data_IF_318967616698
#
_entry.id   IF_318967616698
#
_cell.length_a   1.000
_cell.length_b   1.000
_cell.length_c   1.000
_cell.angle_alpha   90.00
_cell.angle_beta   90.00
_cell.angle_gamma   90.00
#
_symmetry.space_group_name_H-M   'P 1'
#
loop_
_entity.id
_entity.type
_entity.pdbx_description
1 polymer ?
#
# COMPACT_ATOMS: atom_id res chain seq x y z
N UNK A 1 19.31 11.81 -7.54
CA UNK A 1 17.86 11.13 -8.30
C UNK A 1 18.94 10.87 -9.53
N UNK A 2 19.11 9.52 -9.96
CA UNK A 2 19.92 9.00 -11.44
C UNK A 2 18.80 8.72 -12.34
N UNK A 3 19.26 8.54 -13.45
CA UNK A 3 18.46 8.06 -14.55
C UNK A 3 17.58 7.10 -14.50
N UNK A 4 18.22 6.35 -14.03
CA UNK A 4 17.94 4.94 -13.39
C UNK A 4 16.59 5.24 -12.91
N UNK A 5 16.70 6.14 -11.76
CA UNK A 5 15.40 6.46 -10.40
C UNK A 5 14.18 6.48 -11.47
N UNK A 6 14.83 7.78 -12.58
CA UNK A 6 13.71 8.20 -13.06
C UNK A 6 13.05 7.09 -13.91
N UNK A 7 13.67 6.34 -14.34
CA UNK A 7 13.41 5.30 -15.64
C UNK A 7 12.08 4.51 -14.90
N UNK A 8 12.51 3.96 -13.56
CA UNK A 8 11.89 3.15 -12.70
C UNK A 8 10.39 4.22 -12.01
N UNK A 9 10.77 4.84 -11.94
CA UNK A 9 9.71 6.04 -11.05
C UNK A 9 8.33 5.87 -12.53
N UNK A 10 9.13 6.34 -13.68
CA UNK A 10 7.60 6.33 -15.07
C UNK A 10 7.30 4.84 -15.53
N UNK A 11 7.87 3.53 -14.96
CA UNK A 11 7.46 2.37 -14.97
C UNK A 11 6.51 1.79 -13.90
N UNK A 12 6.86 2.14 -12.60
CA UNK A 12 5.22 2.26 -11.71
C UNK A 12 4.56 3.30 -12.01
N UNK A 13 4.61 4.34 -12.63
CA UNK A 13 3.46 4.98 -12.88
C UNK A 13 2.72 4.14 -14.01
N UNK A 14 3.19 4.14 -15.31
CA UNK A 14 2.47 3.09 -16.11
C UNK A 14 1.68 1.93 -15.93
N UNK A 15 2.53 0.95 -14.65
CA UNK A 15 2.19 -0.03 -14.00
C UNK A 15 1.05 0.52 -13.34
N UNK A 16 0.91 1.45 -12.40
CA UNK A 16 -0.35 2.01 -11.51
C UNK A 16 -1.45 2.29 -12.57
N UNK A 17 -1.49 3.05 -13.73
CA UNK A 17 -2.32 3.05 -14.98
C UNK A 17 -2.67 1.78 -15.43
N UNK A 18 -2.10 1.06 -15.51
CA UNK A 18 -2.51 -0.11 -16.35
C UNK A 18 -3.13 -1.04 -15.20
N UNK A 19 -2.84 -1.43 -14.16
CA UNK A 19 -3.58 -1.65 -12.49
C UNK A 19 -4.52 -1.29 -12.20
N UNK A 20 -4.96 -0.15 -12.57
CA UNK A 20 -5.94 0.63 -11.68
C UNK A 20 -6.93 0.74 -12.72
N UNK A 21 -6.77 0.83 -14.10
CA UNK A 21 -7.52 0.43 -15.17
C UNK A 21 -8.41 -0.84 -15.02
N UNK A 22 -7.51 -2.22 -14.64
CA UNK A 22 -7.73 -3.59 -14.54
C UNK A 22 -9.14 -3.74 -13.24
N UNK A 23 -8.68 -3.16 -12.41
CA UNK A 23 -8.73 -3.06 -11.33
C UNK A 23 -10.58 -2.82 -10.87
N UNK A 24 -10.64 -1.21 -11.56
CA UNK A 24 -11.54 -0.50 -11.27
C UNK A 24 -11.97 -0.07 -12.28
N UNK A 25 -11.93 -0.26 -13.31
CA UNK A 25 -12.12 0.40 -15.15
C UNK A 25 -11.83 1.76 -15.56
N UNK A 26 -11.98 1.91 -16.66
CA UNK A 26 -11.51 3.27 -16.90
C UNK A 26 -11.92 4.36 -16.52
N UNK A 27 -13.23 4.07 -16.57
CA UNK A 27 -14.29 5.16 -15.92
C UNK A 27 -14.28 6.27 -14.53
N UNK A 28 -13.57 5.02 -13.66
CA UNK A 28 -13.31 5.28 -12.29
C UNK A 28 -12.28 5.70 -12.51
N UNK A 29 -11.14 5.58 -12.84
CA UNK A 29 -9.70 5.58 -13.37
C UNK A 29 -9.43 7.26 -14.12
N UNK A 30 -10.77 7.33 -15.09
CA UNK A 30 -10.84 9.05 -15.33
C UNK A 30 -11.27 9.93 -14.73
N UNK A 31 -12.40 9.99 -13.28
CA UNK A 31 -13.18 10.31 -12.51
C UNK A 31 -11.95 10.67 -11.46
N UNK A 32 -11.43 9.34 -10.37
CA UNK A 32 -10.26 9.49 -9.44
C UNK A 32 -8.77 9.64 -9.50
N UNK A 33 -8.33 9.44 -10.90
CA UNK A 33 -7.20 9.13 -11.38
C UNK A 33 -6.66 7.84 -10.57
N UNK A 34 -5.38 7.20 -10.85
CA UNK A 34 -4.63 5.72 -10.72
C UNK A 34 -4.08 5.90 -9.53
N UNK A 35 -3.94 7.53 -8.75
CA UNK A 35 -3.25 7.67 -7.37
C UNK A 35 -4.41 7.25 -6.43
N UNK A 36 -5.10 6.83 -6.58
CA UNK A 36 -6.01 6.47 -5.69
C UNK A 36 -5.93 4.57 -5.26
N UNK A 37 -5.01 4.30 -6.19
CA UNK A 37 -4.37 2.50 -6.12
C UNK A 37 -3.32 2.51 -5.39
N UNK A 38 -2.20 3.86 -5.71
CA UNK A 38 -1.09 4.18 -5.04
C UNK A 38 -0.96 5.59 -5.21
N UNK A 39 -0.53 6.23 -3.95
CA UNK A 39 -0.30 7.48 -3.69
C UNK A 39 1.23 7.63 -4.59
N UNK A 40 1.87 9.12 -4.89
CA UNK A 40 2.87 9.55 -5.47
C UNK A 40 3.74 9.26 -4.56
N UNK A 41 3.15 9.66 -2.94
CA UNK A 41 4.41 9.37 -1.86
C UNK A 41 4.66 8.05 -1.87
N UNK A 42 4.29 6.84 -2.07
CA UNK A 42 4.23 5.73 -2.04
C UNK A 42 4.97 5.30 -2.98
N UNK A 43 4.94 6.19 -4.21
CA UNK A 43 5.49 5.74 -5.42
C UNK A 43 7.06 6.22 -4.77
N UNK A 44 7.23 7.42 -4.58
CA UNK A 44 8.79 8.08 -4.41
C UNK A 44 9.32 7.51 -3.11
N UNK A 45 8.73 6.83 -2.24
CA UNK A 45 9.10 5.89 -1.28
C UNK A 45 9.91 4.61 -2.01
N UNK A 46 8.95 3.70 -2.85
CA UNK A 46 9.60 2.58 -3.63
C UNK A 46 10.56 3.27 -4.31
N UNK A 47 11.17 4.24 -4.82
CA UNK A 47 12.13 4.41 -5.76
C UNK A 47 13.44 5.01 -4.89
N UNK A 48 12.78 5.34 -3.70
CA UNK A 48 14.34 5.38 -2.64
C UNK A 48 14.38 4.12 -2.12
N UNK A 49 13.60 3.17 -1.71
CA UNK A 49 14.06 2.06 -1.30
C UNK A 49 15.22 1.33 -2.15
N UNK A 50 14.54 1.33 -3.64
CA UNK A 50 15.22 0.87 -4.87
C UNK A 50 16.71 1.47 -4.86
N UNK A 51 16.76 2.47 -4.91
CA UNK A 51 17.86 3.41 -4.93
C UNK A 51 18.86 3.07 -3.87
N UNK A 52 18.67 3.39 -2.51
CA UNK A 52 19.35 2.69 -1.00
C UNK A 52 19.65 0.98 -1.48
N UNK A 53 18.93 0.16 -2.65
CA UNK A 53 19.14 -1.36 -2.26
C UNK A 53 18.86 -2.04 -1.25
N UNK A 54 17.92 -1.50 -0.80
CA UNK A 54 17.01 -1.92 0.52
C UNK A 54 16.31 -3.20 0.12
N UNK A 55 16.43 -4.46 0.14
CA UNK A 55 15.58 -5.76 -0.35
C UNK A 55 14.44 -5.62 -0.01
N UNK A 56 13.73 -5.35 -1.40
CA UNK A 56 12.47 -5.41 -1.56
C UNK A 56 12.11 -6.93 -2.37
N UNK A 57 12.72 -7.83 -1.40
CA UNK A 57 12.43 -9.47 -1.81
C UNK A 57 10.96 -10.18 -2.11
N UNK A 58 10.39 -9.77 -0.90
CA UNK A 58 8.96 -10.34 -0.47
C UNK A 58 7.97 -9.36 0.19
N UNK A 59 7.13 -9.45 -0.70
CA UNK A 59 5.44 -8.65 -0.41
C UNK A 59 5.41 -8.65 0.81
N UNK A 60 5.31 -9.42 2.06
CA UNK A 60 5.41 -8.50 3.15
C UNK A 60 6.70 -7.25 3.90
N UNK A 61 7.91 -7.33 2.99
CA UNK A 61 8.85 -6.39 2.82
C UNK A 61 8.44 -5.26 2.54
N UNK A 62 7.21 -5.28 1.08
CA UNK A 62 7.35 -4.11 0.59
C UNK A 62 6.16 -3.87 1.65
N UNK A 63 5.08 -4.60 1.97
CA UNK A 63 4.09 -4.12 3.07
C UNK A 63 4.84 -3.41 4.31
N UNK A 64 5.74 -3.70 4.42
CA UNK A 64 6.60 -3.10 6.59
C UNK A 64 6.90 -2.21 6.03
N UNK A 65 7.53 -1.90 4.43
CA UNK A 65 8.37 -0.29 3.98
C UNK A 65 6.94 0.82 3.47
N UNK A 66 5.88 0.05 3.18
CA UNK A 66 5.17 1.08 2.81
C UNK A 66 4.04 1.63 3.50
N UNK A 67 4.08 0.61 4.31
CA UNK A 67 2.25 0.43 4.41
C UNK A 67 1.28 0.50 4.01
N UNK A 68 1.41 -0.05 2.44
CA UNK A 68 0.40 0.22 1.82
C UNK A 68 -1.11 -0.81 1.98
N UNK A 69 -2.21 -0.91 1.26
CA UNK A 69 -2.96 -1.24 1.88
C UNK A 69 -2.83 -3.17 1.78
N UNK A 70 -2.93 -3.37 2.78
CA UNK A 70 -2.59 -5.58 2.86
C UNK A 70 -3.43 -6.49 1.70
N UNK A 71 -4.82 -5.77 1.56
CA UNK A 71 -5.83 -6.43 0.43
C UNK A 71 -4.67 -6.26 -1.05
N UNK A 72 -4.21 -4.93 -1.30
CA UNK A 72 -3.84 -4.46 -2.67
C UNK A 72 -2.34 -5.26 -2.23
N UNK A 73 -1.72 -5.10 -1.52
CA UNK A 73 -0.49 -5.74 -1.86
C UNK A 73 -0.19 -6.99 -1.64
N UNK A 74 -1.39 -7.90 -1.04
CA UNK A 74 -1.70 -9.77 -1.53
C UNK A 74 -1.94 -9.38 -2.83
N UNK A 75 -2.61 -8.78 -3.45
CA UNK A 75 -2.56 -9.17 -4.93
C UNK A 75 -2.23 -8.91 -5.88
N UNK A 76 -1.79 -7.59 -5.72
CA UNK A 76 -0.64 -6.45 -6.99
C UNK A 76 0.76 -7.34 -6.59
N UNK A 77 0.84 -7.10 -5.24
CA UNK A 77 2.44 -6.93 -5.09
C UNK A 77 3.39 -7.58 -5.50
N UNK A 78 3.04 -8.89 -5.75
CA UNK A 78 4.09 -9.71 -6.57
C UNK A 78 4.60 -8.89 -7.98
N UNK A 79 3.52 -8.43 -8.80
CA UNK A 79 3.28 -8.07 -10.23
C UNK A 79 4.12 -6.74 -10.31
N UNK A 80 4.15 -5.90 -8.80
CA UNK A 80 4.98 -4.62 -8.57
C UNK A 80 6.66 -4.93 -8.49
N UNK A 81 6.68 -5.91 -7.54
CA UNK A 81 8.11 -5.84 -7.44
C UNK A 81 8.52 -6.83 -8.44
N UNK A 82 8.21 -7.24 -9.35
CA UNK A 82 8.81 -7.71 -11.10
C UNK A 82 9.36 -6.24 -11.79
N UNK A 83 8.50 -5.40 -11.77
CA UNK A 83 8.81 -3.88 -12.20
C UNK A 83 9.76 -3.45 -11.77
N UNK A 84 9.92 -3.57 -10.18
CA UNK A 84 11.38 -2.81 -9.57
C UNK A 84 12.26 -3.77 -9.71
N UNK A 85 12.52 -5.25 -9.76
CA UNK A 85 13.81 -6.01 -10.31
C UNK A 85 14.01 -6.22 -11.56
N UNK A 86 13.29 -5.58 -12.35
CA UNK A 86 13.69 -5.12 -13.75
C UNK A 86 14.71 -3.68 -14.08
N UNK A 87 14.45 -3.00 -12.69
CA UNK A 87 15.39 -1.90 -12.74
C UNK A 87 16.86 -2.23 -11.82
N UNK A 88 16.50 -3.07 -10.58
CA UNK A 88 17.35 -3.13 -9.90
C UNK A 88 17.43 -4.71 -9.49
N UNK A 89 18.19 -5.49 -10.48
CA UNK A 89 18.44 -6.97 -10.24
C UNK A 89 18.72 -6.94 -8.96
N UNK A 90 17.99 -8.06 -8.00
CA UNK A 90 18.11 -8.16 -6.65
C UNK A 90 19.61 -9.13 -7.31
N UNK A 91 20.62 -9.05 -6.52
CA UNK A 91 21.55 -9.76 -6.24
C UNK A 91 20.93 -11.11 -5.60
N UNK A 92 20.63 -11.91 -6.05
CA UNK A 92 20.45 -13.05 -5.53
C UNK A 92 21.67 -13.85 -5.07
N UNK A 93 21.71 -13.63 -4.34
CA UNK A 93 23.05 -14.53 -3.35
C UNK A 93 22.92 -15.73 -4.06
N UNK A 94 23.94 -15.84 -5.08
CA UNK A 94 23.74 -17.60 -5.53
C UNK A 94 24.56 -18.26 -4.32
N UNK A 95 23.45 -18.20 -3.80
CA UNK A 95 23.92 -19.39 -2.99
C UNK A 95 24.30 -20.51 -3.56
N UNK A 96 25.43 -20.78 -4.27
CA UNK A 96 26.12 -22.02 -4.50
C UNK A 96 26.06 -22.59 -3.33
N UNK A 97 25.19 -23.56 -3.19
CA UNK A 97 24.86 -24.43 -1.85
C UNK A 97 26.13 -25.44 -2.45
N UNK A 98 27.94 -25.22 -2.17
CA UNK A 98 28.56 -25.84 -2.20
C UNK A 98 28.43 -26.60 -0.73
N UNK A 99 28.00 -27.71 -0.38
CA UNK A 99 27.74 -28.00 0.46
C UNK A 99 29.42 -28.97 0.82
N UNK A 100 29.78 -28.14 1.77
CA UNK A 100 30.80 -28.88 2.52
C UNK A 100 30.43 -29.18 3.42
N UNK A 101 30.14 -30.94 4.27
CA UNK A 101 30.18 -31.17 5.14
C UNK A 101 31.72 -31.47 5.92
N UNK A 102 31.10 -30.55 7.03
CA UNK A 102 32.80 -30.63 7.99
C UNK A 102 32.23 -31.13 8.82
N UNK A 103 32.50 -32.52 8.67
CA UNK A 103 32.68 -32.64 10.05
C UNK A 103 32.16 -32.54 11.52
N UNK A 104 31.16 -33.80 12.66
CA UNK A 104 31.07 -33.87 13.47
C UNK A 104 32.47 -33.61 14.46
N UNK A 105 32.63 -33.18 15.29
CA UNK A 105 33.79 -33.46 16.38
C UNK A 105 33.28 -33.08 17.77
N UNK A 106 32.63 -34.39 18.22
CA UNK A 106 32.34 -34.93 19.53
C UNK A 106 33.26 -34.44 20.45
N UNK A 107 33.90 -34.08 21.63
CA UNK A 107 34.29 -34.18 22.89
C UNK A 107 33.83 -33.46 23.98
N UNK A 108 33.36 -34.57 24.90
CA UNK A 108 33.11 -34.27 26.07
C UNK A 108 34.72 -34.20 27.11
N UNK A 109 34.71 -33.41 27.66
CA UNK A 109 35.35 -33.86 29.32
C UNK A 109 35.62 -32.29 30.56
N UNK A 110 35.57 -32.64 31.07
CA UNK A 110 35.75 -31.73 32.61
C UNK A 110 37.32 -31.57 33.50
N UNK A 111 37.45 -29.80 34.18
CA UNK A 111 38.00 -29.89 35.28
C UNK A 111 38.97 -28.77 35.54
N UNK A 112 38.70 -28.72 36.99
CA UNK A 112 39.34 -27.98 37.26
C UNK A 112 40.28 -26.54 37.54
N UNK A 113 39.56 -25.25 37.77
CA UNK A 113 40.58 -24.30 39.01
C UNK A 113 41.73 -23.59 38.41
N UNK A 114 42.46 -22.87 39.60
CA UNK A 114 41.84 -21.49 38.83
C UNK A 114 43.19 -20.47 39.27
N UNK A 115 43.53 -19.28 39.39
CA UNK A 115 42.82 -18.14 38.94
C UNK A 115 44.52 -16.64 38.07
N UNK A 116 43.52 -15.95 37.58
CA UNK A 116 44.43 -14.43 38.12
C UNK A 116 44.05 -14.01 36.13
N UNK A 117 43.79 -12.48 36.28
CA UNK A 117 43.34 -11.43 35.20
C UNK A 117 42.35 -11.58 34.86
N UNK A 118 40.40 -11.13 34.82
CA UNK A 118 39.64 -10.68 33.83
C UNK A 118 39.92 -9.95 33.14
N UNK A 119 40.30 -10.05 31.94
CA UNK A 119 39.80 -8.61 30.67
C UNK A 119 38.45 -8.42 31.08
N UNK A 120 37.96 -6.91 30.85
CA UNK A 120 36.83 -6.26 30.92
C UNK A 120 36.17 -7.16 29.88
N UNK A 121 34.90 -7.98 29.92
CA UNK A 121 33.81 -8.80 29.95
C UNK A 121 32.64 -7.57 29.50
N UNK A 122 32.53 -7.49 27.96
CA UNK A 122 31.44 -6.46 27.60
C UNK A 122 30.16 -6.95 27.43
N UNK A 123 29.82 -7.29 28.58
CA UNK A 123 28.54 -7.87 29.26
C UNK A 123 27.80 -6.49 29.03
N UNK A 124 27.04 -6.75 27.78
CA UNK A 124 26.66 -5.44 27.16
C UNK A 124 24.94 -5.20 27.90
N UNK A 125 25.35 -4.41 28.95
CA UNK A 125 24.00 -3.94 30.01
C UNK A 125 23.14 -3.33 28.97
N UNK A 126 22.15 -3.86 28.61
CA UNK A 126 21.13 -3.23 28.25
C UNK A 126 20.82 -1.65 28.95
N UNK A 127 21.20 -0.67 28.51
CA UNK A 127 20.68 0.62 28.76
C UNK A 127 19.28 0.45 28.80
N UNK A 128 18.87 0.95 29.82
CA UNK A 128 16.79 0.79 29.22
C UNK A 128 16.76 2.26 28.68
N UNK A 129 15.94 2.34 27.96
CA UNK A 129 15.68 3.61 27.07
C UNK A 129 14.66 4.19 27.62
N UNK A 130 15.39 5.56 28.29
CA UNK A 130 14.58 6.23 28.68
C UNK A 130 13.37 7.38 27.18
N UNK A 131 12.57 8.04 27.30
CA UNK A 131 11.75 8.04 27.17
C UNK A 131 12.23 9.66 26.59
N UNK A 132 12.91 10.15 25.47
CA UNK A 132 13.26 11.19 24.98
C UNK A 132 12.68 12.79 25.43
N UNK A 133 11.29 12.58 25.42
CA UNK A 133 10.45 13.80 26.00
C UNK A 133 10.33 14.00 27.51
N UNK A 134 9.99 13.11 28.17
CA UNK A 134 9.86 12.97 29.71
C UNK A 134 11.34 12.57 30.40
N UNK A 135 11.90 11.82 30.30
CA UNK A 135 12.98 11.71 30.45
C UNK A 135 13.20 10.11 31.45
N UNK A 136 11.82 9.81 31.33
CA UNK A 136 11.49 8.38 32.72
C UNK A 136 11.97 7.08 31.59
N UNK A 137 11.81 6.35 32.39
CA UNK A 137 11.91 4.37 32.00
C UNK A 137 10.76 4.18 31.75
N UNK A 138 10.26 3.09 30.89
CA UNK A 138 9.13 2.09 30.87
C UNK A 138 8.84 2.84 29.75
N UNK A 139 8.39 3.46 28.76
CA UNK A 139 7.93 3.93 28.17
C UNK A 139 8.53 4.63 26.95
N UNK A 140 8.75 4.97 25.61
CA UNK A 140 9.71 5.72 24.05
C UNK A 140 8.77 6.79 24.25
N UNK A 141 9.17 7.77 23.27
CA UNK A 141 8.37 8.94 22.89
C UNK A 141 7.76 8.99 22.37
N UNK A 142 6.90 8.51 21.17
CA UNK A 142 5.61 7.77 20.77
C UNK A 142 5.05 7.20 21.68
N UNK A 143 4.83 6.76 22.73
CA UNK A 143 4.05 6.11 23.12
C UNK A 143 3.11 6.84 24.01
N UNK A 144 1.59 6.52 23.88
CA UNK A 144 0.55 6.92 24.41
C UNK A 144 0.86 7.28 25.86
N UNK A 145 1.35 6.68 26.49
CA UNK A 145 1.29 6.48 27.99
C UNK A 145 2.72 7.56 28.57
N UNK A 146 2.91 8.46 27.73
CA UNK A 146 4.02 9.78 27.74
C UNK A 146 3.08 10.39 28.82
N UNK A 147 3.25 11.20 29.60
CA UNK A 147 2.87 12.01 30.48
C UNK A 147 2.61 13.61 29.51
N UNK A 148 3.65 13.77 28.50
CA UNK A 148 3.70 15.13 28.48
C UNK A 148 2.85 14.92 26.80
N UNK A 149 2.46 13.54 26.38
CA UNK A 149 1.88 13.83 25.11
C UNK A 149 0.68 13.46 25.73
N UNK A 150 0.42 12.80 26.97
CA UNK A 150 -1.48 13.15 27.24
C UNK A 150 -1.53 14.57 27.83
N UNK A 151 -0.94 15.39 27.93
CA UNK A 151 -0.85 16.69 28.62
C UNK A 151 -1.10 17.57 27.18
N UNK A 152 -0.35 17.75 26.30
CA UNK A 152 -0.96 18.13 25.19
C UNK A 152 -2.09 17.24 24.26
N UNK A 153 -2.56 16.69 24.36
CA UNK A 153 -3.55 15.87 23.86
C UNK A 153 -4.81 16.32 24.25
N UNK A 154 -4.56 16.39 25.70
CA UNK A 154 -5.78 17.31 26.92
C UNK A 154 -5.76 18.86 26.14
N UNK A 155 -4.59 19.33 26.24
CA UNK A 155 -4.51 20.62 25.72
C UNK A 155 -5.45 20.50 24.04
N UNK A 156 -5.15 19.85 23.59
CA UNK A 156 -5.77 19.66 21.79
C UNK A 156 -7.38 19.54 21.94
N UNK A 157 -7.74 18.78 23.21
CA UNK A 157 -9.20 18.80 23.53
C UNK A 157 -9.82 20.19 24.36
N UNK A 158 -8.87 20.78 24.10
CA UNK A 158 -9.75 22.03 25.02
C UNK A 158 -10.08 21.92 26.22
N UNK A 159 -9.78 20.49 26.94
CA UNK A 159 -9.59 20.49 28.69
C UNK A 159 -8.77 21.25 29.37
N UNK A 160 -9.65 22.10 29.67
CA UNK A 160 -8.32 23.00 31.19
C UNK A 160 -7.61 22.14 31.87
N UNK A 161 -6.55 22.47 32.32
CA UNK A 161 -5.83 21.59 33.03
C UNK A 161 -6.39 21.60 34.33
N UNK A 162 -6.94 20.47 35.36
CA UNK A 162 -7.49 20.70 36.37
C UNK A 162 -5.94 21.10 37.24
N UNK A 163 -5.57 22.05 37.16
CA UNK A 163 -4.69 22.24 38.29
C UNK A 163 -4.71 21.02 39.61
N UNK A 164 -3.69 20.23 39.91
CA UNK A 164 -3.85 19.69 40.84
C UNK A 164 -3.90 20.80 42.47
N UNK A 165 -5.29 20.86 43.05
CA UNK A 165 -5.07 21.30 44.25
C UNK A 165 -4.31 20.82 45.29
N UNK A 166 -3.43 22.13 46.04
CA UNK A 166 -2.35 21.49 47.27
C UNK A 166 -3.57 21.30 48.08
N UNK A 167 -3.06 20.19 49.09
CA UNK A 167 -3.40 19.21 49.68
C UNK A 167 -3.21 19.83 50.92
N UNK A 168 -4.33 20.53 51.56
CA UNK A 168 -4.18 21.06 52.76
C UNK A 168 -5.54 20.61 53.61
N UNK A 169 -4.56 19.55 54.66
CA UNK A 169 -5.28 19.41 56.00
C UNK A 169 -7.03 19.42 56.24
N UNK A 170 -7.19 18.04 56.38
CA UNK A 170 -8.07 17.18 57.37
C UNK A 170 -8.99 17.75 57.98
N UNK A 171 -10.62 17.09 57.82
CA UNK A 171 -11.63 17.14 58.36
C UNK A 171 -12.64 15.97 58.04
N UNK A 172 -13.04 15.66 58.87
CA UNK A 172 -14.00 14.36 58.77
C UNK A 172 -15.06 14.18 58.18
N UNK A 173 -15.10 13.35 56.89
CA UNK A 173 -16.54 11.99 56.74
C UNK A 173 -18.02 12.97 57.05
N UNK A 174 -18.66 13.38 56.18
CA UNK A 174 -20.09 13.39 56.42
C UNK A 174 -20.87 13.07 55.45
N UNK A 175 -21.40 11.46 55.70
CA UNK A 175 -21.78 10.63 54.37
C UNK A 175 -23.10 11.36 53.53
N UNK A 176 -22.69 11.16 52.70
CA UNK A 176 -23.86 11.59 51.33
C UNK A 176 -24.12 10.62 50.12
N UNK A 177 -25.48 10.61 49.63
CA UNK A 177 -26.01 9.59 49.44
C UNK A 177 -25.70 8.99 48.27
N UNK A 178 -26.15 7.67 47.39
CA UNK A 178 -26.08 7.22 45.91
C UNK A 178 -26.77 8.05 45.06
N UNK A 179 -26.12 8.40 44.19
CA UNK A 179 -26.67 8.86 42.80
C UNK A 179 -27.15 8.13 42.00
N UNK A 180 -28.02 7.97 41.15
CA UNK A 180 -28.67 6.83 40.31
C UNK A 180 -27.82 6.98 39.27
N UNK A 181 -27.93 6.04 38.59
CA UNK A 181 -27.02 5.02 37.29
C UNK A 181 -27.40 5.67 36.15
N UNK A 182 -27.46 5.87 35.17
CA UNK A 182 -27.59 6.14 33.96
C UNK A 182 -28.17 5.29 33.08
N UNK A 183 -29.83 5.40 32.58
CA UNK A 183 -30.04 4.43 31.99
C UNK A 183 -29.29 4.06 30.17
N UNK A 184 -29.05 3.07 29.73
CA UNK A 184 -28.58 3.20 28.06
C UNK A 184 -29.60 3.03 27.10
N UNK A 185 -29.19 4.38 26.51
CA UNK A 185 -30.93 4.63 25.42
C UNK A 185 -30.33 3.75 24.72
N UNK A 186 -31.35 2.86 23.92
CA UNK A 186 -31.73 2.44 22.92
C UNK A 186 -31.52 3.17 21.27
N UNK A 187 -30.28 3.38 20.67
CA UNK A 187 -30.52 3.71 19.99
C UNK A 187 -30.75 2.44 18.78
N UNK A 188 -32.21 2.22 18.33
CA UNK A 188 -32.85 1.80 17.01
C UNK A 188 -33.29 2.64 15.93
N UNK A 189 -33.11 2.13 14.75
CA UNK A 189 -33.41 2.91 13.56
C UNK A 189 -31.92 3.11 12.51
N UNK A 190 -31.82 1.88 11.67
CA UNK A 190 -30.95 2.38 10.80
C UNK A 190 -32.00 2.28 10.16
N UNK A 191 -31.65 3.66 8.68
CA UNK A 191 -32.17 3.84 7.84
C UNK A 191 -32.04 2.85 6.45
N UNK A 192 -32.93 2.50 5.71
CA UNK A 192 -33.11 1.14 4.47
C UNK A 192 -32.21 1.61 3.34
N UNK A 193 -30.79 1.44 3.15
CA UNK A 193 -30.43 1.62 1.81
C UNK A 193 -31.03 1.17 0.30
N UNK A 194 -31.44 2.24 -0.32
CA UNK A 194 -31.45 1.81 -1.62
C UNK A 194 -31.40 0.79 -2.62
N UNK A 195 -31.73 -0.17 -3.08
CA UNK A 195 -30.80 -1.16 -3.65
C UNK A 195 -30.36 -0.52 -4.58
N UNK A 196 -29.44 0.02 -5.34
CA UNK A 196 -28.89 0.29 -6.60
C UNK A 196 -29.07 -1.01 -7.95
N UNK A 197 -29.63 -0.73 -8.30
CA UNK A 197 -29.67 -1.50 -9.68
C UNK A 197 -28.40 -1.19 -10.58
N UNK A 198 -27.38 -1.80 -10.75
CA UNK A 198 -26.36 -2.20 -11.14
C UNK A 198 -26.53 -1.98 -12.93
N UNK A 199 -25.96 -1.09 -13.54
CA UNK A 199 -25.93 -0.63 -15.33
C UNK A 199 -24.70 -1.31 -15.56
N UNK A 200 -26.17 -2.55 -17.27
CA UNK A 200 -25.06 -3.63 -17.66
C UNK A 200 -23.69 -2.75 -17.98
N UNK A 201 -22.34 -3.35 -17.82
CA UNK A 201 -21.29 -2.71 -18.26
C UNK A 201 -21.09 -2.38 -19.54
N UNK A 202 -20.98 -0.98 -20.18
CA UNK A 202 -21.06 -1.02 -21.50
C UNK A 202 -19.17 -1.62 -22.17
N UNK A 203 -19.21 -1.78 -23.04
CA UNK A 203 -17.32 -2.07 -23.53
C UNK A 203 -16.99 -0.37 -23.31
N UNK A 204 -15.67 -0.28 -23.16
CA UNK A 204 -15.56 1.41 -23.31
C UNK A 204 -15.42 1.45 -24.44
N UNK A 205 -15.26 2.71 -24.62
CA UNK A 205 -15.09 3.02 -26.36
C UNK A 205 -13.53 3.31 -26.56
N UNK A 206 -13.34 1.89 -27.54
CA UNK A 206 -12.02 2.34 -27.91
C UNK A 206 -11.32 3.54 -28.36
N UNK A 207 -10.13 4.77 -28.06
CA UNK A 207 -9.86 5.68 -28.22
C UNK A 207 -9.65 6.03 -29.77
N UNK A 208 -10.77 6.43 -30.35
CA UNK A 208 -10.69 6.56 -31.49
C UNK A 208 -9.06 7.24 -32.59
N UNK A 209 -8.70 6.09 -32.83
CA UNK A 209 -6.86 7.02 -33.51
C UNK A 209 -7.20 8.69 -33.85
N UNK A 210 -6.64 9.40 -33.20
CA UNK A 210 -6.06 10.62 -33.74
C UNK A 210 -5.82 10.41 -34.85
N UNK A 211 -6.19 11.46 -35.22
CA UNK A 211 -5.83 11.16 -36.87
C UNK A 211 -4.32 11.98 -36.46
N UNK A 212 -2.89 11.27 -36.98
CA UNK A 212 -2.24 12.40 -36.73
C UNK A 212 -1.55 12.96 -38.36
N UNK A 213 -1.94 14.42 -38.00
CA UNK A 213 -2.05 15.28 -39.34
C UNK A 213 -0.58 15.55 -39.78
N UNK A 214 -0.17 15.11 -40.51
CA UNK A 214 1.21 14.91 -41.14
C UNK A 214 2.46 16.66 -41.01
N UNK A 215 3.35 16.51 -40.43
CA UNK A 215 3.46 17.91 -40.40
C UNK A 215 3.52 18.52 -41.76
N UNK A 216 3.74 19.84 -42.02
CA UNK A 216 3.53 19.88 -43.42
C UNK A 216 4.90 19.69 -44.07
N UNK A 217 5.52 19.78 -44.83
CA UNK A 217 6.88 19.39 -45.38
C UNK A 217 7.65 20.91 -44.97
N UNK A 218 8.48 20.59 -44.76
CA UNK A 218 9.49 21.72 -43.97
C UNK A 218 10.23 21.58 -45.23
N UNK A 219 10.37 22.68 -46.68
CA UNK A 219 10.92 23.24 -47.36
C UNK A 219 12.65 23.21 -46.60
N UNK A 220 13.30 21.97 -46.79
CA UNK A 220 14.68 22.73 -46.49
C UNK A 220 16.14 22.65 -47.80
N UNK A 221 16.48 23.63 -47.47
CA UNK A 221 17.11 24.10 -48.73
C UNK A 221 18.36 22.86 -48.96
N UNK A 222 18.24 22.39 -50.22
CA UNK A 222 19.59 21.36 -50.48
C UNK A 222 20.87 21.96 -50.69
N UNK A 223 21.76 22.04 -49.76
CA UNK A 223 23.11 21.97 -49.87
C UNK A 223 23.50 20.76 -50.34
N UNK A 224 24.02 20.30 -51.19
CA UNK A 224 24.68 19.82 -52.00
C UNK A 224 26.09 19.50 -51.20
N UNK A 225 25.83 18.40 -49.97
CA UNK A 225 27.25 17.65 -49.74
C UNK A 225 28.05 16.98 -50.33
N UNK A 226 29.32 16.59 -50.77
CA UNK A 226 29.99 15.42 -51.23
C UNK A 226 29.71 14.24 -50.34
N UNK A 227 29.51 13.07 -51.53
CA UNK A 227 28.78 11.90 -50.91
C UNK A 227 30.71 11.06 -50.09
N UNK A 228 30.62 10.75 -49.22
CA UNK A 228 31.34 9.74 -48.62
C UNK A 228 30.37 8.72 -48.44
N UNK A 229 31.29 7.40 -48.53
CA UNK A 229 30.34 6.41 -48.65
C UNK A 229 29.93 5.82 -47.51
N UNK A 230 29.37 6.14 -46.22
CA UNK A 230 29.03 5.88 -45.33
C UNK A 230 28.39 3.93 -45.15
N UNK A 231 29.60 3.56 -44.26
CA UNK A 231 29.31 2.23 -44.20
C UNK A 231 27.82 1.90 -43.38
N UNK A 232 26.68 2.10 -44.28
CA UNK A 232 25.71 1.75 -42.86
C UNK A 232 26.20 0.23 -41.86
N UNK A 233 26.11 0.47 -40.86
CA UNK A 233 26.36 -1.30 -39.82
C UNK A 233 24.75 -1.92 -40.34
N UNK A 234 25.17 -3.18 -40.55
CA UNK A 234 24.14 -3.91 -40.94
C UNK A 234 23.10 -4.36 -39.67
N UNK A 235 21.82 -4.04 -39.19
CA UNK A 235 21.26 -3.91 -38.40
C UNK A 235 21.14 -5.65 -37.70
N UNK A 236 21.71 -5.86 -36.64
CA UNK A 236 21.37 -7.13 -36.12
C UNK A 236 20.05 -7.88 -35.95
N UNK A 237 19.68 -8.92 -36.48
CA UNK A 237 18.76 -9.41 -36.37
C UNK A 237 18.33 -9.72 -34.96
N UNK A 238 16.79 -8.40 -34.87
CA UNK A 238 16.12 -8.75 -33.60
C UNK A 238 15.97 -10.17 -32.81
N UNK A 239 16.05 -10.60 -31.78
CA UNK A 239 15.93 -11.79 -31.03
C UNK A 239 14.34 -12.40 -31.49
N UNK A 240 14.44 -13.82 -32.05
CA UNK A 240 12.67 -14.15 -32.37
C UNK A 240 11.39 -13.69 -31.34
N UNK A 241 11.96 -13.94 -30.35
CA UNK A 241 11.17 -14.19 -29.11
C UNK A 241 10.24 -12.81 -29.16
N UNK A 242 10.34 -11.24 -29.77
CA UNK A 242 10.10 -10.25 -30.04
C UNK A 242 8.93 -9.88 -30.92
N UNK A 243 9.27 -10.99 -32.44
CA UNK A 243 8.50 -11.26 -33.12
C UNK A 243 7.27 -12.02 -33.05
N UNK A 244 7.37 -12.90 -31.89
CA UNK A 244 6.51 -13.41 -31.57
C UNK A 244 5.44 -12.99 -30.97
N UNK A 245 6.04 -11.95 -30.03
CA UNK A 245 4.74 -11.15 -29.22
C UNK A 245 3.90 -10.47 -29.68
N UNK A 246 4.65 -9.93 -31.24
CA UNK A 246 3.87 -8.75 -31.68
C UNK A 246 2.78 -9.52 -32.56
N UNK A 247 3.44 -10.54 -33.02
CA UNK A 247 2.47 -11.39 -34.14
C UNK A 247 1.39 -12.25 -33.41
N UNK A 248 0.98 -12.49 -32.06
CA UNK A 248 -0.26 -13.03 -31.48
C UNK A 248 -1.10 -11.87 -31.71
N UNK A 249 -2.36 -11.91 -32.56
CA UNK A 249 -3.62 -11.43 -32.53
C UNK A 249 -4.05 -11.54 -30.85
N UNK A 250 -4.13 -10.88 -30.19
CA UNK A 250 -5.83 -11.00 -28.50
C UNK A 250 -6.69 -11.59 -28.94
N UNK A 251 -6.72 -12.84 -29.39
CA UNK A 251 -8.01 -13.50 -29.53
C UNK A 251 -8.29 -13.26 -28.51
N UNK A 252 -9.32 -12.45 -27.59
CA UNK A 252 -10.11 -11.99 -26.74
C UNK A 252 -11.10 -13.51 -27.14
N UNK A 253 -11.44 -14.44 -26.04
CA UNK A 253 -12.59 -15.16 -26.57
C UNK A 253 -13.94 -14.39 -26.11
N UNK A 254 -14.56 -14.61 -27.42
CA UNK A 254 -15.70 -14.27 -27.58
C UNK A 254 -16.46 -14.68 -26.69
N UNK A 255 -17.13 -14.47 -25.58
CA UNK A 255 -17.68 -15.09 -24.78
C UNK A 255 -18.97 -15.18 -25.52
N UNK A 256 -19.55 -16.53 -25.52
CA UNK A 256 -21.32 -17.27 -25.94
C UNK A 256 -21.75 -15.97 -25.66
N UNK A 257 -22.87 -15.38 -25.94
CA UNK A 257 -23.89 -14.45 -25.43
C UNK A 257 -24.55 -15.35 -23.95
N UNK A 258 -24.24 -14.79 -23.07
CA UNK A 258 -24.88 -15.30 -21.33
C UNK A 258 -26.12 -14.93 -21.38
N UNK A 259 -27.14 -16.05 -21.79
CA UNK A 259 -28.20 -15.86 -21.96
C UNK A 259 -29.03 -15.34 -20.44
N UNK A 260 -28.99 -14.13 -20.15
CA UNK A 260 -29.65 -13.26 -19.12
C UNK A 260 -31.17 -14.07 -18.80
N UNK A 261 -31.37 -15.21 -18.47
CA UNK A 261 -32.49 -15.58 -18.01
C UNK A 261 -32.94 -14.89 -17.16
N UNK A 262 -34.08 -14.03 -17.19
CA UNK A 262 -35.14 -13.15 -16.34
C UNK A 262 -35.07 -13.90 -15.70
N UNK A 263 -35.16 -13.04 -14.38
CA UNK A 263 -35.59 -13.43 -13.04
C UNK A 263 -37.12 -13.39 -13.18
N UNK A 264 -38.47 -14.55 -13.21
CA UNK A 264 -39.67 -14.99 -12.88
C UNK A 264 -40.33 -13.35 -12.42
N UNK A 265 -41.05 -11.88 -13.27
CA UNK A 265 -41.31 -10.91 -12.89
C UNK A 265 -42.48 -11.29 -11.72
N UNK A 266 -41.89 -10.67 -10.46
CA UNK A 266 -43.49 -11.10 -9.16
C UNK A 266 -44.46 -10.16 -10.10
N UNK A 267 -45.56 -10.31 -10.19
CA UNK A 267 -46.55 -9.69 -10.89
C UNK A 267 -47.18 -8.53 -9.40
N UNK A 268 -47.68 -7.53 -10.00
CA UNK A 268 -48.23 -6.53 -9.03
C UNK A 268 -48.89 -7.05 -7.64
N UNK A 269 -48.26 -7.06 -6.84
CA UNK A 269 -49.11 -6.55 -5.64
C UNK A 269 -49.85 -5.92 -4.99
N UNK A 270 -51.08 -6.17 -5.03
CA UNK A 270 -52.19 -5.23 -4.81
C UNK A 270 -52.39 -4.37 -3.60
N UNK A 271 -52.53 -3.01 -2.86
CA UNK A 271 -52.13 -2.51 -1.99
C UNK A 271 -53.40 -2.78 -1.25
N UNK A 272 -53.98 -3.87 -0.73
CA UNK A 272 -55.14 -3.49 0.25
C UNK A 272 -54.80 -3.11 1.56
N UNK A 273 -54.93 -1.28 1.69
CA UNK A 273 -54.94 -0.85 2.82
C UNK A 273 -56.21 -0.83 3.39
N UNK A 274 -55.67 -1.27 4.81
CA UNK A 274 -56.57 -1.42 6.23
C UNK A 274 -56.62 0.39 6.55
N UNK A 275 -58.11 0.12 6.82
CA UNK A 275 -58.29 1.45 6.91
C UNK A 275 -58.30 1.34 8.49
N UNK A 276 -57.38 1.94 9.47
CA UNK A 276 -57.47 2.42 10.95
C UNK A 276 -58.57 3.90 11.01
N UNK A 277 -59.43 3.26 11.85
CA UNK A 277 -60.43 4.08 12.58
C UNK A 277 -59.32 4.87 13.90
N UNK A 278 -59.30 5.97 14.48
CA UNK A 278 -59.35 5.82 15.93
C UNK A 278 -60.59 5.91 16.73
N UNK A 279 -60.02 5.04 18.62
CA UNK A 279 -61.17 4.90 19.12
C UNK A 279 -61.17 6.46 19.55
N UNK A 280 -62.35 7.04 19.70
CA UNK A 280 -63.35 7.75 20.47
C UNK A 280 -63.64 7.91 21.84
N UNK A 281 -63.30 8.66 22.87
CA UNK A 281 -63.60 8.34 24.39
C UNK A 281 -62.58 7.95 25.23
#
# INVERSE_FOLDING_TARGET
MTDTDRSLKTAILDWRQQQAVKKFGCLFVRRLGAKFLISDEIVDHLVACAHARKPLSNVEQLYQQTKWRREWIEELGTSLLKVIHTFFPQAVASTSAASTPAAATTSTAPSDAPPEDPAPDKIGVKRKKRCGNCGMEGHIRTNSNCPINIAERARALGSAPVHPVPLAETAPITAAPPHPRPRPVSLSTQPSVPKATTPLAQPCPRPRPIPFSAPPPRDVPTLALPTAPVFAPTPAPLPHIYQQMLAQPFAYPVLPPVAFRLPPQAGPSNPSSPHYLPPSS
#
